data_IF_794938941077
#
_entry.id   IF_794938941077
#
_cell.length_a   1.000
_cell.length_b   1.000
_cell.length_c   1.000
_cell.angle_alpha   90.00
_cell.angle_beta   90.00
_cell.angle_gamma   90.00
#
_symmetry.space_group_name_H-M   'P 1'
#
loop_
_entity.id
_entity.type
_entity.pdbx_description
1 polymer ?
#
# COMPACT_ATOMS: atom_id res chain seq x y z
N UNK A 1 -25.40 31.23 46.37
CA UNK A 1 -24.66 31.57 45.28
C UNK A 1 -23.63 30.96 44.39
N UNK A 2 -23.56 30.56 43.02
CA UNK A 2 -22.66 30.09 42.17
C UNK A 2 -21.77 30.53 42.64
N UNK A 3 -20.45 29.93 43.01
CA UNK A 3 -19.15 30.42 43.12
C UNK A 3 -18.46 30.31 41.71
N UNK A 4 -18.21 31.09 40.83
CA UNK A 4 -17.46 31.17 39.75
C UNK A 4 -16.34 30.49 39.41
N UNK A 5 -15.94 30.59 40.46
CA UNK A 5 -14.49 29.97 40.57
C UNK A 5 -14.60 28.54 40.73
N UNK A 6 -15.46 28.13 40.92
CA UNK A 6 -15.41 26.89 41.12
C UNK A 6 -16.11 26.12 39.74
N UNK A 7 -16.99 26.81 39.18
CA UNK A 7 -17.45 26.45 37.67
C UNK A 7 -16.45 26.58 36.85
N UNK A 8 -15.75 27.82 36.79
CA UNK A 8 -14.18 28.24 35.73
C UNK A 8 -13.43 26.57 36.09
N UNK A 9 -13.23 25.90 37.65
CA UNK A 9 -12.17 25.12 37.57
C UNK A 9 -13.06 23.78 37.29
N UNK A 10 -14.27 23.64 37.12
CA UNK A 10 -14.91 22.07 36.66
C UNK A 10 -15.10 21.95 35.23
N UNK A 11 -15.05 23.60 34.41
CA UNK A 11 -15.14 23.34 33.43
C UNK A 11 -13.22 23.17 32.38
N UNK A 12 -12.81 23.79 32.89
CA UNK A 12 -11.28 23.14 33.07
C UNK A 12 -11.14 21.76 33.09
N UNK A 13 -11.24 21.54 34.27
CA UNK A 13 -11.18 19.85 34.34
C UNK A 13 -11.98 19.04 33.28
N UNK A 14 -13.23 19.23 33.21
CA UNK A 14 -13.94 18.47 32.14
C UNK A 14 -13.01 18.81 30.51
N UNK A 15 -12.94 19.73 30.36
CA UNK A 15 -12.15 20.05 29.15
C UNK A 15 -11.16 19.20 29.18
N UNK A 16 -10.30 19.07 29.76
CA UNK A 16 -9.44 18.34 29.97
C UNK A 16 -9.36 16.60 29.59
N UNK A 17 -10.15 16.63 30.22
CA UNK A 17 -11.05 15.10 30.81
C UNK A 17 -11.48 14.85 29.03
N UNK A 18 -12.35 15.72 28.11
CA UNK A 18 -12.20 15.51 26.75
C UNK A 18 -11.49 15.51 25.86
N UNK A 19 -10.14 15.93 26.19
CA UNK A 19 -9.12 16.25 24.88
C UNK A 19 -8.80 14.73 24.75
N UNK A 20 -8.64 13.74 25.50
CA UNK A 20 -8.36 12.13 25.38
C UNK A 20 -9.30 11.94 23.94
N UNK A 21 -10.41 11.76 23.96
CA UNK A 21 -10.75 11.10 22.96
C UNK A 21 -10.33 11.86 21.62
N UNK A 22 -10.36 12.75 21.25
CA UNK A 22 -9.52 13.20 20.05
C UNK A 22 -8.07 13.05 19.55
N UNK A 23 -7.26 12.77 20.49
CA UNK A 23 -6.03 12.11 20.28
C UNK A 23 -6.01 10.58 20.21
N UNK A 24 -7.38 9.95 20.59
CA UNK A 24 -7.42 8.56 19.96
C UNK A 24 -7.96 8.13 19.54
N UNK A 25 -8.74 9.53 18.41
CA UNK A 25 -8.99 8.91 16.96
C UNK A 25 -7.99 8.71 15.16
N UNK A 26 -6.99 7.54 15.70
CA UNK A 26 -5.90 7.59 15.01
C UNK A 26 -6.01 6.14 14.98
N UNK A 27 -7.07 4.92 15.43
CA UNK A 27 -7.24 3.70 15.60
C UNK A 27 -8.04 3.02 14.78
N UNK A 28 -7.61 2.97 13.47
CA UNK A 28 -8.88 2.28 12.74
C UNK A 28 -8.46 0.63 13.24
N UNK A 29 -10.61 -0.27 13.74
CA UNK A 29 -10.26 -0.62 14.39
C UNK A 29 -10.02 -2.25 13.21
N UNK A 30 -8.94 -2.56 12.94
CA UNK A 30 -8.61 -3.94 11.92
C UNK A 30 -7.23 -4.03 12.51
N UNK A 31 -6.59 -5.53 11.93
CA UNK A 31 -5.74 -5.57 12.28
C UNK A 31 -4.53 -4.96 11.14
N UNK A 32 -4.49 -3.49 11.21
CA UNK A 32 -3.98 -2.75 10.35
C UNK A 32 -2.00 -3.36 10.00
N UNK A 33 -2.37 -4.29 8.38
CA UNK A 33 -0.97 -4.66 8.27
C UNK A 33 -0.22 -3.16 7.63
N UNK A 34 0.79 -3.09 7.56
CA UNK A 34 1.44 -1.50 7.25
C UNK A 34 1.56 -1.54 5.61
N UNK A 35 0.93 -0.17 5.41
CA UNK A 35 1.22 -0.03 3.95
C UNK A 35 1.96 -0.46 2.93
N UNK A 36 3.71 -0.76 3.94
CA UNK A 36 4.67 -0.98 3.17
C UNK A 36 5.16 -2.09 3.15
N UNK A 37 4.37 -2.53 4.54
CA UNK A 37 4.19 -4.28 4.48
C UNK A 37 3.80 -4.77 2.92
N UNK A 38 2.50 -4.61 2.83
CA UNK A 38 1.73 -5.04 1.55
C UNK A 38 2.04 -4.28 0.24
N UNK A 39 3.33 -3.28 -0.04
CA UNK A 39 3.45 -3.22 -0.76
C UNK A 39 5.08 -3.78 -1.31
N UNK A 40 5.83 -4.36 -0.46
CA UNK A 40 6.86 -5.55 -0.19
C UNK A 40 6.19 -6.50 -0.82
N UNK A 41 4.93 -7.12 -0.33
CA UNK A 41 4.41 -8.44 -0.65
C UNK A 41 3.85 -8.61 -2.24
N UNK A 42 3.47 -7.44 -2.69
CA UNK A 42 3.03 -6.74 -4.30
C UNK A 42 4.35 -7.02 -5.09
N UNK A 43 5.65 -6.38 -4.74
CA UNK A 43 6.59 -6.10 -5.15
C UNK A 43 7.10 -7.55 -5.29
N UNK A 44 7.52 -8.28 -4.40
CA UNK A 44 7.90 -9.54 -4.32
C UNK A 44 6.82 -10.57 -5.37
N UNK A 45 5.48 -10.50 -5.38
CA UNK A 45 4.65 -10.95 -6.24
C UNK A 45 4.68 -10.90 -7.79
N UNK A 46 5.05 -9.60 -8.10
CA UNK A 46 5.25 -8.63 -9.65
C UNK A 46 6.58 -9.41 -10.10
N UNK A 47 8.21 -9.44 -9.06
CA UNK A 47 9.21 -10.01 -9.30
C UNK A 47 9.18 -11.62 -9.91
N UNK A 48 8.65 -12.38 -8.83
CA UNK A 48 8.54 -13.23 -9.36
C UNK A 48 7.72 -13.81 -10.22
N UNK A 49 6.22 -13.40 -10.88
CA UNK A 49 5.84 -13.23 -12.06
C UNK A 49 6.74 -12.85 -13.14
N UNK A 50 6.78 -11.63 -13.22
CA UNK A 50 7.95 -10.87 -14.63
C UNK A 50 9.00 -11.89 -14.61
N UNK A 51 9.83 -12.35 -13.41
CA UNK A 51 10.77 -12.92 -13.50
C UNK A 51 10.85 -14.82 -14.00
N UNK A 52 9.72 -15.31 -13.88
CA UNK A 52 9.41 -16.62 -14.99
C UNK A 52 8.61 -16.17 -15.89
N UNK A 53 8.29 -15.12 -16.48
CA UNK A 53 7.55 -14.55 -17.99
C UNK A 53 9.06 -14.87 -19.03
N UNK A 54 10.09 -13.78 -18.37
CA UNK A 54 11.49 -13.31 -18.94
C UNK A 54 12.53 -14.50 -18.95
N UNK A 55 12.04 -15.54 -18.03
CA UNK A 55 13.13 -16.41 -17.83
C UNK A 55 12.57 -17.51 -19.09
N UNK A 56 11.16 -17.64 -19.02
CA UNK A 56 10.60 -18.62 -20.41
C UNK A 56 10.92 -18.36 -21.81
N UNK A 57 10.88 -16.91 -21.90
CA UNK A 57 10.74 -16.18 -23.06
C UNK A 57 11.58 -16.41 -23.50
N UNK A 58 13.21 -16.09 -23.03
CA UNK A 58 14.25 -16.08 -23.31
C UNK A 58 15.14 -17.75 -23.64
N UNK A 59 14.06 -19.01 -23.08
CA UNK A 59 14.54 -20.17 -23.34
C UNK A 59 14.07 -20.73 -24.69
N UNK A 60 12.93 -19.94 -24.78
CA UNK A 60 11.78 -20.19 -25.83
C UNK A 60 12.33 -19.49 -27.31
N UNK A 61 12.81 -18.01 -26.86
CA UNK A 61 13.60 -17.94 -28.14
C UNK A 61 14.95 -18.57 -28.57
N UNK A 62 15.87 -19.36 -27.34
CA UNK A 62 16.95 -20.22 -28.20
C UNK A 62 16.82 -21.59 -28.59
N UNK A 63 14.89 -22.05 -28.07
CA UNK A 63 14.83 -22.98 -28.81
C UNK A 63 14.45 -23.20 -29.90
N UNK A 64 13.30 -21.83 -30.22
CA UNK A 64 13.03 -21.56 -31.53
C UNK A 64 13.10 -19.74 -32.30
N UNK A 65 14.61 -19.49 -32.71
CA UNK A 65 14.64 -18.23 -33.11
C UNK A 65 13.94 -17.46 -34.15
N UNK A 66 13.23 -18.51 -34.67
CA UNK A 66 12.52 -18.10 -36.27
C UNK A 66 11.07 -17.53 -35.39
N UNK A 67 10.39 -17.82 -34.13
CA UNK A 67 9.49 -17.23 -34.12
C UNK A 67 10.08 -16.03 -32.75
N UNK A 68 11.22 -15.94 -32.16
CA UNK A 68 11.47 -15.10 -31.52
C UNK A 68 10.81 -13.42 -30.80
N UNK A 69 10.95 -12.84 -32.51
CA UNK A 69 9.76 -11.80 -32.75
C UNK A 69 8.86 -12.10 -31.84
N UNK A 70 7.30 -12.86 -32.43
CA UNK A 70 6.42 -13.17 -31.88
C UNK A 70 6.69 -13.50 -30.49
N UNK A 71 7.25 -14.38 -30.00
CA UNK A 71 7.59 -14.71 -28.48
C UNK A 71 7.96 -13.10 -27.41
N UNK A 72 8.82 -12.36 -27.88
CA UNK A 72 9.46 -10.94 -27.65
C UNK A 72 7.90 -10.33 -27.45
N UNK A 73 7.18 -10.30 -28.22
CA UNK A 73 5.66 -9.05 -28.06
C UNK A 73 5.29 -9.84 -27.31
N UNK A 74 4.69 -11.10 -27.28
CA UNK A 74 3.94 -11.92 -25.87
C UNK A 74 4.56 -11.46 -24.82
N UNK A 75 5.99 -11.48 -24.36
CA UNK A 75 6.40 -11.52 -23.41
C UNK A 75 6.08 -10.11 -22.69
N UNK A 76 6.50 -8.69 -24.06
CA UNK A 76 6.07 -7.72 -23.49
C UNK A 76 4.87 -7.10 -22.96
N UNK A 77 3.67 -7.72 -23.82
CA UNK A 77 2.08 -7.44 -23.71
C UNK A 77 2.10 -8.46 -22.20
N UNK A 78 2.63 -9.39 -21.70
CA UNK A 78 2.12 -9.93 -20.71
C UNK A 78 2.94 -8.99 -19.72
N UNK A 79 4.43 -8.51 -19.83
CA UNK A 79 4.94 -7.54 -18.96
C UNK A 79 4.18 -6.56 -18.82
N UNK A 80 4.01 -5.42 -19.64
CA UNK A 80 2.64 -4.70 -19.56
C UNK A 80 1.46 -4.84 -18.46
N UNK A 81 0.63 -6.18 -18.93
CA UNK A 81 -0.07 -5.91 -17.68
C UNK A 81 0.33 -6.82 -16.39
N UNK A 82 1.47 -7.21 -16.34
CA UNK A 82 1.57 -7.27 -14.54
C UNK A 82 2.54 -6.16 -14.40
N UNK A 83 2.71 -5.24 -14.40
CA UNK A 83 3.23 -3.60 -14.56
C UNK A 83 2.09 -2.71 -14.41
N UNK A 84 0.61 -2.64 -14.92
CA UNK A 84 -0.17 -1.92 -15.07
C UNK A 84 -0.76 -2.61 -13.74
N UNK A 85 -1.34 -3.85 -13.34
CA UNK A 85 -1.41 -4.54 -12.32
C UNK A 85 -0.67 -3.69 -10.49
N UNK A 86 0.40 -4.50 -11.08
CA UNK A 86 1.98 -3.83 -10.12
C UNK A 86 1.39 -2.63 -9.33
N UNK A 87 1.74 -1.53 -10.70
CA UNK A 87 1.11 -0.24 -10.11
C UNK A 87 0.52 -0.06 -9.39
N UNK A 88 -0.64 0.01 -9.38
CA UNK A 88 -1.92 0.06 -9.07
C UNK A 88 -2.13 -0.74 -7.84
N UNK A 89 -1.50 -1.62 -7.27
CA UNK A 89 -1.56 -2.35 -6.24
C UNK A 89 -0.40 -1.54 -4.90
N UNK A 90 0.75 -1.07 -5.53
CA UNK A 90 1.41 -0.34 -4.90
C UNK A 90 1.13 1.33 -4.47
N UNK A 91 0.33 1.86 -5.30
CA UNK A 91 -0.42 2.84 -5.33
C UNK A 91 -1.23 2.67 -3.98
N UNK A 92 -2.19 1.67 -4.28
CA UNK A 92 -3.14 1.76 -3.36
C UNK A 92 -2.89 1.16 -1.80
N UNK A 93 -1.36 0.41 -1.64
CA UNK A 93 -0.68 0.25 -0.02
C UNK A 93 -0.14 1.69 -0.06
N UNK A 94 0.17 2.60 -1.05
CA UNK A 94 0.64 3.85 -0.65
C UNK A 94 -0.04 4.52 0.01
N UNK A 95 -1.09 4.47 -0.32
CA UNK A 95 -2.53 5.09 0.70
C UNK A 95 -2.74 4.83 1.89
N UNK A 96 -2.57 3.91 3.13
CA UNK A 96 -2.03 3.40 4.09
C UNK A 96 -1.20 4.39 5.24
N UNK A 97 -0.27 5.73 4.21
CA UNK A 97 1.01 5.92 5.47
C UNK A 97 -0.30 7.67 5.92
N UNK A 98 -0.21 7.79 7.35
CA UNK A 98 -0.92 8.98 7.48
C UNK A 98 0.19 10.16 7.79
N UNK A 99 0.97 10.21 7.18
CA UNK A 99 2.18 11.20 7.37
C UNK A 99 2.21 11.63 5.77
N UNK A 100 1.31 12.67 5.63
CA UNK A 100 1.55 13.41 4.20
C UNK A 100 3.00 14.68 4.81
N UNK A 101 3.75 14.32 4.08
CA UNK A 101 5.28 15.03 3.80
C UNK A 101 5.03 16.40 4.69
#
# INVERSE_FOLDING_TARGET
MFNLTKIAAYAIVAGLIMVSPAAAQGADGGTNIPGAVGAGLVAIGAGLGIGRIGGSAVESMARQPEMAGGIQVAMIISAALIEGFTFYAIFVCSQQNPFPG
#
